data_IF_993621924769
#
_entry.id   IF_993621924769
#
_cell.length_a   1.000
_cell.length_b   1.000
_cell.length_c   1.000
_cell.angle_alpha   90.00
_cell.angle_beta   90.00
_cell.angle_gamma   90.00
#
_symmetry.space_group_name_H-M   'P 1'
#
loop_
_entity.id
_entity.type
_entity.pdbx_description
1 polymer ?
#
# COMPACT_ATOMS: atom_id res chain seq x y z
N UNK A 1 -4.19 -26.47 5.77
CA UNK A 1 -4.78 -25.82 6.31
C UNK A 1 -3.85 -24.51 5.43
N UNK A 2 -4.48 -23.99 4.78
CA UNK A 2 -3.87 -22.64 3.78
C UNK A 2 -2.98 -21.39 4.95
N UNK A 3 -2.13 -20.92 4.94
CA UNK A 3 -1.82 -19.49 5.50
C UNK A 3 -2.31 -18.68 4.97
N UNK A 4 -3.43 -18.35 6.07
CA UNK A 4 -3.88 -16.59 5.22
C UNK A 4 -3.19 -15.64 5.50
N UNK A 5 -2.33 -15.16 4.15
CA UNK A 5 -1.60 -14.02 4.09
C UNK A 5 -2.15 -12.49 4.71
N UNK A 6 -1.06 -12.29 5.05
CA UNK A 6 -2.24 -10.82 5.62
C UNK A 6 -2.15 -8.99 4.81
N UNK A 7 -1.64 -9.56 3.78
CA UNK A 7 -2.24 -8.56 2.90
C UNK A 7 -3.99 -8.56 2.18
N UNK A 8 -4.48 -10.27 2.12
CA UNK A 8 -5.86 -9.79 2.14
C UNK A 8 -6.63 -9.06 2.92
N UNK A 9 -6.86 -9.15 3.74
CA UNK A 9 -7.27 -8.12 4.94
C UNK A 9 -6.95 -6.52 4.87
N UNK A 10 -5.87 -6.01 4.31
CA UNK A 10 -5.49 -4.89 3.93
C UNK A 10 -5.77 -4.08 2.57
N UNK A 11 -6.32 -4.78 1.57
CA UNK A 11 -7.02 -3.90 0.84
C UNK A 11 -7.99 -3.82 0.80
N UNK A 12 -9.24 -4.59 1.42
CA UNK A 12 -10.78 -4.34 1.69
C UNK A 12 -10.59 -3.16 2.67
N UNK A 13 -9.87 -3.28 3.62
CA UNK A 13 -9.95 -2.23 4.79
C UNK A 13 -9.90 -0.81 3.98
N UNK A 14 -9.05 -0.98 3.02
CA UNK A 14 -8.30 0.24 2.56
C UNK A 14 -9.41 0.80 1.36
N UNK A 15 -10.08 -0.01 0.60
CA UNK A 15 -11.06 0.89 -0.23
C UNK A 15 -12.11 1.04 0.46
N UNK A 16 -12.31 0.17 2.16
CA UNK A 16 -13.78 0.82 3.07
C UNK A 16 -13.27 2.40 3.55
N UNK A 17 -12.22 2.32 3.88
CA UNK A 17 -11.61 3.51 4.51
C UNK A 17 -11.80 4.23 3.37
N UNK A 18 -11.30 4.70 2.27
CA UNK A 18 -11.09 5.75 1.08
C UNK A 18 -12.45 6.11 0.82
N UNK A 19 -13.66 5.20 1.04
CA UNK A 19 -15.10 5.17 1.14
C UNK A 19 -15.58 5.85 1.94
N UNK A 20 -15.56 5.68 3.16
CA UNK A 20 -15.68 6.51 4.40
C UNK A 20 -15.26 7.91 4.44
N UNK A 21 -13.81 7.80 4.39
CA UNK A 21 -13.45 9.04 4.39
C UNK A 21 -14.34 10.42 3.47
N UNK A 22 -14.63 9.71 2.22
CA UNK A 22 -15.41 10.66 1.23
C UNK A 22 -16.75 10.53 1.35
N UNK A 23 -17.74 10.21 2.55
CA UNK A 23 -18.67 9.49 3.10
C UNK A 23 -19.72 9.28 2.56
N UNK A 24 -19.25 8.24 1.19
CA UNK A 24 -19.60 7.19 1.23
C UNK A 24 -20.35 6.18 0.62
N UNK A 25 -21.27 6.18 0.77
CA UNK A 25 -22.14 4.62 0.88
C UNK A 25 -22.13 3.55 -0.36
N UNK A 26 -22.29 2.26 -0.32
CA UNK A 26 -22.24 1.45 -0.88
C UNK A 26 -22.91 1.70 -2.02
N UNK A 27 -23.64 2.04 -2.10
CA UNK A 27 -24.72 2.82 -3.45
C UNK A 27 -24.29 4.04 -3.70
N UNK A 28 -23.47 4.61 -3.18
CA UNK A 28 -22.33 5.63 -3.78
C UNK A 28 -21.22 5.06 -4.79
N UNK A 29 -20.30 3.95 -4.27
CA UNK A 29 -19.42 3.58 -4.79
C UNK A 29 -19.73 2.88 -6.23
N UNK A 30 -21.22 2.24 -6.27
CA UNK A 30 -21.30 1.41 -6.97
C UNK A 30 -21.61 1.98 -8.32
N UNK A 31 -22.15 3.46 -8.16
CA UNK A 31 -22.47 4.30 -9.31
C UNK A 31 -21.21 5.36 -9.72
N UNK A 32 -20.29 5.62 -9.06
CA UNK A 32 -19.18 6.18 -9.23
C UNK A 32 -18.06 4.87 -9.81
N UNK A 33 -18.28 3.59 -9.77
CA UNK A 33 -17.46 2.41 -10.08
C UNK A 33 -18.03 1.77 -11.29
N UNK A 34 -19.12 1.75 -11.58
CA UNK A 34 -19.58 0.89 -12.34
C UNK A 34 -19.85 -0.37 -12.13
N UNK A 35 -19.52 -0.71 -10.79
CA UNK A 35 -19.06 -2.31 -10.14
C UNK A 35 -20.93 -2.05 -9.77
N UNK A 36 -21.79 -3.49 -9.78
CA UNK A 36 -22.99 -3.52 -9.44
C UNK A 36 -22.47 -3.41 -7.75
N UNK A 37 -23.81 -2.77 -6.94
CA UNK A 37 -24.33 -2.84 -5.67
C UNK A 37 -24.15 -4.19 -5.20
N UNK A 38 -24.61 -4.91 -5.75
CA UNK A 38 -24.30 -6.87 -4.81
C UNK A 38 -23.09 -7.12 -4.98
N UNK A 39 -22.37 -6.92 -6.25
CA UNK A 39 -21.08 -7.65 -6.19
C UNK A 39 -20.00 -6.71 -5.24
N UNK A 40 -20.32 -5.48 -4.97
CA UNK A 40 -19.44 -4.94 -3.64
C UNK A 40 -19.81 -5.15 -2.73
N UNK A 41 -21.40 -5.96 -1.94
CA UNK A 41 -21.53 -6.07 -0.93
C UNK A 41 -21.67 -7.56 -0.55
N UNK A 42 -21.42 -8.02 -1.64
CA UNK A 42 -20.84 -9.56 -1.63
C UNK A 42 -19.40 -9.36 -1.60
N UNK A 43 -18.40 -8.75 -2.06
CA UNK A 43 -17.26 -8.07 -2.00
C UNK A 43 -16.73 -8.05 -0.30
N UNK A 44 -17.59 -7.14 0.48
CA UNK A 44 -17.42 -6.71 1.66
C UNK A 44 -17.60 -7.81 2.56
N UNK A 45 -19.06 -8.55 2.42
CA UNK A 45 -19.47 -9.44 3.22
C UNK A 45 -19.10 -10.67 3.29
N UNK A 46 -18.46 -11.44 2.04
CA UNK A 46 -17.34 -12.41 2.01
C UNK A 46 -16.15 -11.99 2.15
N UNK A 47 -15.25 -11.17 2.48
CA UNK A 47 -14.16 -10.85 2.38
C UNK A 47 -13.19 -10.97 0.96
N UNK A 48 -13.89 -10.98 0.33
CA UNK A 48 -13.71 -11.72 -1.09
C UNK A 48 -12.62 -10.11 -1.81
N UNK A 49 -11.44 -10.88 -2.35
CA UNK A 49 -10.70 -9.79 -2.96
C UNK A 49 -11.22 -9.27 -3.81
N UNK A 50 -11.01 -7.90 -4.88
CA UNK A 50 -11.24 -7.70 -5.92
C UNK A 50 -10.33 -7.70 -6.61
N UNK A 51 -10.22 -8.65 -7.81
CA UNK A 51 -9.63 -8.76 -9.23
C UNK A 51 -8.70 -7.20 -9.49
N UNK A 52 -7.67 -7.52 -10.14
CA UNK A 52 -7.06 -6.33 -10.38
C UNK A 52 -7.43 -5.55 -11.33
N UNK A 53 -8.35 -5.79 -12.04
CA UNK A 53 -9.72 -5.11 -12.92
C UNK A 53 -10.60 -3.91 -12.15
N UNK A 54 -10.92 -5.20 -11.29
CA UNK A 54 -12.30 -4.37 -10.36
C UNK A 54 -11.49 -3.59 -9.25
N UNK A 55 -10.14 -3.59 -8.56
CA UNK A 55 -9.43 -2.33 -7.97
C UNK A 55 -8.76 -1.22 -9.02
N UNK A 56 -8.77 -1.60 -10.51
CA UNK A 56 -8.54 -0.69 -11.20
C UNK A 56 -10.03 0.40 -11.51
N UNK A 57 -11.07 -0.34 -11.77
CA UNK A 57 -12.72 0.21 -11.56
C UNK A 57 -12.72 1.19 -10.30
N UNK A 58 -12.30 0.95 -8.86
CA UNK A 58 -12.07 1.70 -7.59
C UNK A 58 -11.42 2.64 -7.49
N UNK A 59 -10.21 2.13 -8.40
CA UNK A 59 -9.11 3.53 -8.18
C UNK A 59 -9.72 4.76 -8.67
N UNK A 60 -9.81 4.18 -9.92
CA UNK A 60 -10.35 5.17 -10.77
C UNK A 60 -11.27 6.22 -10.35
N UNK A 61 -12.75 5.32 -9.84
CA UNK A 61 -13.91 6.23 -9.19
C UNK A 61 -13.40 6.81 -7.85
N UNK A 62 -12.34 6.63 -7.50
CA UNK A 62 -11.58 7.18 -6.62
C UNK A 62 -10.76 8.58 -6.53
N UNK A 63 -10.67 8.72 -7.57
CA UNK A 63 -9.73 9.36 -8.40
C UNK A 63 -8.19 9.59 -7.92
N UNK A 64 -7.65 8.08 -7.66
CA UNK A 64 -6.37 7.68 -7.26
C UNK A 64 -5.96 6.71 -8.05
N UNK A 65 -4.53 6.91 -8.53
CA UNK A 65 -3.69 5.78 -9.39
C UNK A 65 -3.66 4.28 -8.30
N UNK A 66 -2.92 3.28 -8.99
CA UNK A 66 -2.58 2.37 -8.04
C UNK A 66 -1.74 2.60 -7.63
N UNK A 67 -0.67 3.44 -7.55
CA UNK A 67 0.85 3.19 -6.87
C UNK A 67 -0.10 3.99 -5.66
N UNK A 68 -1.13 5.10 -5.65
CA UNK A 68 -1.10 5.52 -4.37
C UNK A 68 -1.99 4.96 -3.64
N UNK A 69 -2.79 3.79 -4.14
CA UNK A 69 -3.72 2.91 -3.50
C UNK A 69 -3.15 1.46 -2.86
N UNK A 70 -1.50 1.52 -3.44
CA UNK A 70 -0.55 0.73 -2.54
C UNK A 70 0.07 1.49 -2.22
N UNK A 71 0.42 2.91 -1.98
CA UNK A 71 1.25 3.91 -1.04
C UNK A 71 1.26 3.19 0.51
N UNK A 72 1.82 3.00 1.00
CA UNK A 72 2.01 2.88 2.60
C UNK A 72 2.06 3.85 3.18
N UNK A 73 0.88 4.21 4.17
CA UNK A 73 0.58 5.76 4.83
C UNK A 73 1.91 5.28 5.53
N UNK A 74 3.45 6.18 5.32
CA UNK A 74 4.12 6.19 5.74
C UNK A 74 4.13 6.47 7.26
N UNK A 75 4.40 5.60 8.14
CA UNK A 75 3.75 5.77 9.59
C UNK A 75 5.27 6.62 10.26
N UNK A 76 6.38 7.08 9.74
CA UNK A 76 7.15 7.65 10.19
C UNK A 76 8.01 8.15 8.97
N UNK A 77 7.54 9.78 8.61
CA UNK A 77 8.02 10.59 7.87
C UNK A 77 9.28 10.94 8.02
N UNK A 78 9.87 10.81 9.21
CA UNK A 78 11.45 11.46 9.77
C UNK A 78 11.83 10.12 9.11
N UNK A 79 11.21 8.88 9.40
CA UNK A 79 12.55 7.39 8.54
C UNK A 79 12.53 7.94 7.05
N UNK A 80 11.82 8.01 6.52
CA UNK A 80 11.32 8.27 4.90
C UNK A 80 12.08 9.28 4.49
N UNK A 81 12.53 10.41 5.33
CA UNK A 81 13.58 11.44 4.59
C UNK A 81 14.95 11.10 4.94
N UNK A 82 15.10 10.54 6.06
CA UNK A 82 16.34 9.62 6.46
C UNK A 82 16.41 8.57 5.36
N UNK A 83 15.86 8.16 5.03
CA UNK A 83 15.93 6.59 4.45
C UNK A 83 16.21 7.35 3.04
N UNK A 84 15.83 7.90 2.75
CA UNK A 84 15.66 9.41 1.34
C UNK A 84 17.71 9.65 1.27
N UNK A 85 17.42 10.42 2.33
CA UNK A 85 19.20 11.03 2.09
C UNK A 85 20.16 9.92 1.87
N UNK A 86 20.11 8.77 2.98
CA UNK A 86 20.79 7.44 2.68
C UNK A 86 20.77 7.12 1.56
N UNK A 87 20.14 6.61 0.90
CA UNK A 87 20.09 6.15 -0.47
C UNK A 87 20.44 6.72 -1.58
N UNK A 88 20.45 8.50 -1.72
CA UNK A 88 21.13 9.03 -2.06
C UNK A 88 22.74 9.59 -2.25
N UNK A 89 22.85 9.05 -0.79
CA UNK A 89 24.47 8.94 -0.66
C UNK A 89 25.08 7.91 -1.19
N UNK A 90 24.72 6.74 -0.93
CA UNK A 90 24.37 4.98 -0.80
C UNK A 90 24.71 5.25 -2.87
N UNK A 91 24.01 6.08 -3.72
CA UNK A 91 24.14 6.21 -4.83
C UNK A 91 24.81 6.38 -5.84
N UNK A 92 25.73 7.20 -4.98
CA UNK A 92 27.22 8.12 -5.51
C UNK A 92 28.04 7.54 -4.91
N UNK A 93 28.47 6.33 -4.55
CA UNK A 93 29.37 5.56 -3.65
C UNK A 93 29.43 4.38 -4.94
N UNK A 94 31.46 4.41 -5.04
CA UNK A 94 31.63 3.61 -5.45
C UNK A 94 31.46 1.77 -5.03
N UNK A 95 31.92 0.49 -5.58
CA UNK A 95 31.04 -0.79 -4.70
C UNK A 95 31.90 -0.80 -4.19
N UNK A 96 33.82 -0.52 -3.84
CA UNK A 96 34.19 -0.55 -2.38
C UNK A 96 33.66 0.54 -1.37
N UNK A 97 33.51 1.50 -1.27
CA UNK A 97 32.71 2.86 -0.42
C UNK A 97 31.86 2.08 -0.02
N UNK A 98 30.57 1.44 -0.82
CA UNK A 98 29.95 0.48 -0.61
C UNK A 98 29.28 -0.63 0.44
N UNK A 99 31.09 -1.01 0.13
CA UNK A 99 31.13 -2.33 0.77
C UNK A 99 31.56 -2.15 2.50
N UNK A 100 32.58 -1.15 1.97
CA UNK A 100 32.99 -0.22 3.86
C UNK A 100 31.63 0.00 4.75
N UNK A 101 31.27 0.70 4.20
CA UNK A 101 29.09 1.47 4.32
C UNK A 101 28.66 0.28 5.21
N UNK A 102 29.00 -0.74 4.22
CA UNK A 102 28.00 -1.90 4.51
C UNK A 102 28.27 -2.37 5.86
N UNK A 103 29.71 -3.01 5.79
CA UNK A 103 30.37 -3.31 7.12
C UNK A 103 30.17 -2.77 8.15
N UNK A 104 30.21 -1.53 7.94
CA UNK A 104 29.71 -0.48 9.05
C UNK A 104 28.65 -0.66 9.80
N UNK A 105 27.68 -0.31 9.11
CA UNK A 105 26.49 -0.48 9.49
C UNK A 105 26.17 -2.08 10.14
N UNK A 106 26.68 -3.07 9.05
CA UNK A 106 26.62 -4.63 9.70
C UNK A 106 27.01 -4.13 11.63
N UNK A 107 28.51 -3.98 11.71
CA UNK A 107 28.79 -3.67 12.91
C UNK A 107 28.15 -2.61 13.86
N UNK A 108 27.05 -1.55 13.75
CA UNK A 108 26.23 -0.94 14.46
C UNK A 108 25.07 -1.94 15.05
N UNK A 109 24.52 -2.82 13.89
CA UNK A 109 23.14 -3.17 14.03
C UNK A 109 23.57 -4.72 14.96
N UNK A 110 24.64 -5.22 15.07
CA UNK A 110 24.50 -6.74 15.73
C UNK A 110 25.05 -5.73 17.17
N UNK A 111 25.46 -4.83 17.49
CA UNK A 111 25.27 -4.42 18.77
C UNK A 111 24.19 -3.59 19.60
N UNK A 112 23.10 -3.84 19.01
CA UNK A 112 21.74 -3.48 19.39
C UNK A 112 20.99 -4.86 20.20
#
# INVERSE_FOLDING_TARGET
MGYIMEGDMNVLKKINKIRLERGWSIYRLSNESGISQSTLTNMFNRETLPSITTLECLCNAFGITMSEFFKEENIDKQNEDLNSELLNLFSKFSEEEKNSALILFRSIVKNK
#
